data_IF_486594706982
#
_entry.id   IF_486594706982
#
_cell.length_a   1.000
_cell.length_b   1.000
_cell.length_c   1.000
_cell.angle_alpha   90.00
_cell.angle_beta   90.00
_cell.angle_gamma   90.00
#
_symmetry.space_group_name_H-M   'P 1'
#
loop_
_entity.id
_entity.type
_entity.pdbx_description
1 polymer ?
#
# COMPACT_ATOMS: atom_id res chain seq x y z
N UNK A 1 10.39 -10.11 -11.75
CA UNK A 1 10.55 -10.79 -10.05
C UNK A 1 10.14 -9.52 -9.28
N UNK A 2 8.73 -9.58 -8.12
CA UNK A 2 8.43 -8.97 -7.31
C UNK A 2 9.54 -8.85 -5.93
N UNK A 3 11.02 -8.35 -6.00
CA UNK A 3 11.47 -8.22 -4.57
C UNK A 3 10.97 -7.63 -3.44
N UNK A 4 11.39 -7.44 -2.58
CA UNK A 4 10.94 -6.78 -1.10
C UNK A 4 10.70 -5.41 -1.06
N UNK A 5 11.62 -4.81 -2.28
CA UNK A 5 11.73 -3.39 -2.70
C UNK A 5 11.42 -2.85 -3.71
N UNK A 6 10.63 -3.68 -4.10
CA UNK A 6 9.20 -3.79 -5.05
C UNK A 6 8.11 -3.36 -5.11
N UNK A 7 7.91 -4.02 -3.55
CA UNK A 7 6.48 -4.20 -2.55
C UNK A 7 6.56 -3.22 -2.34
N UNK A 8 7.66 -2.55 -1.57
CA UNK A 8 7.50 -1.86 -1.02
C UNK A 8 7.42 -0.48 -1.46
N UNK A 9 8.35 -0.27 -2.38
CA UNK A 9 7.57 0.93 -3.96
C UNK A 9 6.56 0.68 -4.40
N UNK A 10 5.84 -0.39 -4.50
CA UNK A 10 4.62 -0.37 -5.06
C UNK A 10 3.34 0.16 -3.92
N UNK A 11 4.02 -0.25 -2.52
CA UNK A 11 2.97 0.16 -1.14
C UNK A 11 2.69 1.66 -1.12
N UNK A 12 4.36 1.93 -1.48
CA UNK A 12 4.54 3.65 -0.78
C UNK A 12 3.93 4.79 -2.05
N UNK A 13 3.75 3.76 -3.49
CA UNK A 13 2.60 4.60 -4.51
C UNK A 13 1.53 4.66 -4.15
N UNK A 14 0.87 3.44 -3.59
CA UNK A 14 -0.68 3.03 -3.33
C UNK A 14 -1.12 4.15 -1.93
N UNK A 15 -0.08 4.10 -1.13
CA UNK A 15 -0.27 4.83 0.65
C UNK A 15 -0.43 6.45 -0.20
N UNK A 16 0.36 6.60 -1.32
CA UNK A 16 0.72 8.23 -1.63
C UNK A 16 -0.90 8.33 -2.15
N UNK A 17 -1.31 7.85 -2.78
CA UNK A 17 -2.65 7.95 -4.06
C UNK A 17 -3.93 7.74 -3.38
N UNK A 18 -4.01 7.06 -2.09
CA UNK A 18 -5.10 7.10 -1.82
C UNK A 18 -5.42 7.70 0.05
N UNK A 19 -3.94 8.10 0.23
CA UNK A 19 -3.92 9.32 1.13
C UNK A 19 -5.08 10.60 1.29
N UNK A 20 -5.72 10.71 2.15
CA UNK A 20 -6.35 12.10 2.36
C UNK A 20 -6.21 13.72 2.14
N UNK A 21 -5.10 13.41 2.57
CA UNK A 21 -3.94 14.75 2.73
C UNK A 21 -3.72 15.36 1.06
N UNK A 22 -3.42 13.97 0.35
CA UNK A 22 -3.32 14.21 -1.28
C UNK A 22 -4.48 14.35 -2.13
N UNK A 23 -5.75 13.87 -1.21
CA UNK A 23 -7.04 14.44 -2.12
C UNK A 23 -8.16 15.30 -1.04
N UNK A 24 -7.42 16.69 -0.67
CA UNK A 24 -7.75 17.32 -0.18
C UNK A 24 -8.75 16.96 0.98
N UNK A 25 -8.42 16.13 1.97
CA UNK A 25 -9.34 15.35 2.55
C UNK A 25 -10.09 14.49 2.60
N UNK A 26 -9.99 14.25 1.27
CA UNK A 26 -11.33 13.14 0.57
C UNK A 26 -10.91 11.72 1.79
N UNK A 27 -12.01 11.14 2.39
CA UNK A 27 -11.82 10.07 3.18
C UNK A 27 -12.47 8.86 2.64
N UNK A 28 -13.02 9.74 0.97
CA UNK A 28 -13.72 8.32 0.19
C UNK A 28 -12.61 7.20 -0.05
N UNK A 29 -11.62 7.34 -0.09
CA UNK A 29 -10.54 6.36 -0.73
C UNK A 29 -10.11 5.56 1.34
N UNK A 30 -10.48 5.85 1.87
CA UNK A 30 -10.28 5.25 2.80
C UNK A 30 -9.52 3.93 3.56
N UNK A 31 -11.09 3.42 2.50
CA UNK A 31 -11.26 1.76 2.37
C UNK A 31 -10.13 1.10 1.86
N UNK A 32 -10.11 1.95 0.90
CA UNK A 32 -8.86 1.21 -0.18
C UNK A 32 -7.67 1.52 0.19
N UNK A 33 -7.17 2.65 0.91
CA UNK A 33 -6.12 2.80 1.48
C UNK A 33 -5.92 1.61 2.47
N UNK A 34 -6.99 1.36 3.93
CA UNK A 34 -6.89 0.55 4.31
C UNK A 34 -6.70 -1.38 3.74
N UNK A 35 -7.27 -1.51 2.78
CA UNK A 35 -6.73 -2.42 2.31
C UNK A 35 -5.27 -2.83 1.56
N UNK A 36 -4.83 -2.01 0.62
CA UNK A 36 -3.53 -1.41 0.59
C UNK A 36 -2.30 -2.01 1.75
N UNK A 37 -3.25 -1.64 3.17
CA UNK A 37 -2.08 -1.69 4.27
C UNK A 37 -2.11 -2.70 4.58
N UNK A 38 -3.13 -3.80 4.68
CA UNK A 38 -3.57 -4.95 5.16
C UNK A 38 -2.70 -5.78 3.86
N UNK A 39 -2.91 -5.74 2.71
CA UNK A 39 -2.00 -6.62 1.69
C UNK A 39 -0.86 -6.86 1.77
N UNK A 40 -0.35 -5.37 2.05
CA UNK A 40 1.11 -5.06 2.05
C UNK A 40 1.44 -6.04 3.75
N UNK A 41 0.60 -6.06 4.60
CA UNK A 41 0.77 -6.64 5.36
C UNK A 41 1.21 -8.32 5.57
N UNK A 42 0.27 -8.90 5.12
CA UNK A 42 0.25 -10.06 4.91
C UNK A 42 1.59 -10.68 3.48
N UNK A 43 2.35 -9.24 2.32
CA UNK A 43 2.90 -9.70 1.35
C UNK A 43 4.27 -9.87 1.97
N UNK A 44 4.46 -8.89 2.81
CA UNK A 44 5.97 -8.46 3.90
C UNK A 44 6.54 -9.99 4.42
N UNK A 45 5.14 -10.65 4.95
CA UNK A 45 5.23 -11.63 5.65
C UNK A 45 5.87 -13.08 5.02
N UNK A 46 4.97 -12.84 4.19
CA UNK A 46 5.51 -14.05 2.43
C UNK A 46 6.91 -14.23 2.12
N UNK A 47 7.24 -15.35 2.48
CA UNK A 47 8.31 -16.25 1.58
C UNK A 47 8.36 -15.94 -0.08
N UNK A 48 7.46 -15.57 -0.46
CA UNK A 48 7.56 -15.33 -1.97
C UNK A 48 8.57 -14.02 -2.40
N UNK A 49 8.48 -13.03 -1.28
CA UNK A 49 9.18 -11.88 -1.29
C UNK A 49 10.15 -11.71 -0.62
N UNK A 50 10.74 -13.08 -0.15
CA UNK A 50 12.02 -13.03 0.80
C UNK A 50 13.09 -12.28 0.45
#
# INVERSE_FOLDING_TARGET
NADRKGLRTRYSELVRKFHPDRNGGDRSMEKALQEVIAAYQQLKRSPAFA
#
